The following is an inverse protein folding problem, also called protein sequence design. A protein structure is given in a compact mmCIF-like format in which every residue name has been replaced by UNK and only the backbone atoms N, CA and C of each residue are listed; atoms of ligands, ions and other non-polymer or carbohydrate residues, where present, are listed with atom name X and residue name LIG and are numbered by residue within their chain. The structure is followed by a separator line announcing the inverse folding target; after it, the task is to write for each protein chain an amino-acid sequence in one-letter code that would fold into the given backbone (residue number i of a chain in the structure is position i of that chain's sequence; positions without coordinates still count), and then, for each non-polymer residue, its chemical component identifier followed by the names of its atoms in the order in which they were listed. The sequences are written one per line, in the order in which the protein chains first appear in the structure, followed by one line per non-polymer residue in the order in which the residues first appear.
data_IF_523238780773
#
_entry.id   IF_523238780773
#
_cell.length_a   1.000
_cell.length_b   1.000
_cell.length_c   1.000
_cell.angle_alpha   90.00
_cell.angle_beta   90.00
_cell.angle_gamma   90.00
#
_symmetry.space_group_name_H-M   'P 1'
#
loop_
_entity.id
_entity.type
_entity.pdbx_description
1 polymer ?
#
# COMPACT_ATOMS: atom_id res chain seq x y z
N UNK A 1 -2.52 16.57 30.83
CA UNK A 1 -2.68 15.55 29.80
C UNK A 1 -1.11 15.08 30.08
N UNK A 2 -1.37 13.81 30.32
CA UNK A 2 -0.03 13.39 29.87
C UNK A 2 0.63 13.29 27.97
N UNK A 3 2.37 13.34 28.07
CA UNK A 3 2.69 13.18 27.39
C UNK A 3 2.48 11.92 26.17
N UNK A 4 2.59 11.19 26.52
CA UNK A 4 2.45 9.77 25.82
C UNK A 4 0.79 9.85 25.27
N UNK A 5 -0.39 10.20 26.56
CA UNK A 5 -1.44 9.79 25.70
C UNK A 5 -1.52 10.80 24.48
N UNK A 6 -0.77 11.71 24.32
CA UNK A 6 -0.71 12.99 23.53
C UNK A 6 -0.35 12.37 22.13
N UNK A 7 1.02 11.58 22.59
CA UNK A 7 1.79 11.49 21.54
C UNK A 7 0.65 9.80 20.03
N UNK A 8 0.29 9.25 21.60
CA UNK A 8 -0.31 7.85 20.68
C UNK A 8 -1.90 8.64 20.09
N UNK A 9 -2.58 9.77 20.38
CA UNK A 9 -3.41 10.25 19.54
C UNK A 9 -3.11 10.38 18.31
N UNK A 10 -2.05 11.01 18.86
CA UNK A 10 -1.38 11.71 16.94
C UNK A 10 -0.89 10.65 16.19
N UNK A 11 0.03 9.60 16.65
CA UNK A 11 0.08 8.33 16.07
C UNK A 11 -1.05 7.66 15.28
N UNK A 12 -2.10 7.52 16.39
CA UNK A 12 -3.82 6.75 15.92
C UNK A 12 -4.07 7.64 14.71
N UNK A 13 -4.00 8.60 15.03
CA UNK A 13 -4.38 9.48 13.40
C UNK A 13 -3.81 9.58 12.58
N UNK A 14 -2.70 9.78 12.45
CA UNK A 14 -1.48 9.60 11.57
C UNK A 14 -2.14 8.05 11.02
N UNK A 15 -2.03 7.24 11.32
CA UNK A 15 -2.29 5.36 11.05
C UNK A 15 -3.62 5.45 10.69
N UNK A 16 -4.63 6.09 11.40
CA UNK A 16 -6.17 6.09 10.50
C UNK A 16 -6.27 6.31 8.87
N UNK A 17 -5.33 7.68 9.33
CA UNK A 17 -5.65 9.06 7.41
C UNK A 17 -4.71 7.68 6.73
N UNK A 18 -3.56 7.69 6.78
CA UNK A 18 -2.57 6.96 6.10
C UNK A 18 -3.52 5.33 5.11
N UNK A 19 -3.74 5.03 6.22
CA UNK A 19 -4.95 3.42 6.15
C UNK A 19 -5.48 4.10 5.21
N UNK A 20 -6.53 5.20 5.47
CA UNK A 20 -7.80 5.35 4.44
C UNK A 20 -7.29 5.75 3.16
N UNK A 21 -5.88 6.49 2.94
CA UNK A 21 -5.32 6.67 1.65
C UNK A 21 -5.21 5.28 0.92
N UNK A 22 -4.30 4.72 1.40
CA UNK A 22 -4.15 3.66 0.91
C UNK A 22 -5.18 2.95 0.14
N UNK A 23 -6.17 2.29 1.27
CA UNK A 23 -7.69 1.98 0.53
C UNK A 23 -8.29 2.83 -0.41
N UNK A 24 -8.51 4.11 0.22
CA UNK A 24 -8.70 4.49 -1.40
C UNK A 24 -8.23 4.64 -2.64
N UNK A 25 -6.62 4.34 -2.76
CA UNK A 25 -6.43 4.26 -3.69
C UNK A 25 -6.24 2.79 -4.21
N UNK A 26 -6.98 1.68 -3.43
CA UNK A 26 -6.72 0.03 -3.85
C UNK A 26 -8.19 -0.01 -4.50
N UNK A 27 -9.08 1.26 -3.79
CA UNK A 27 -10.78 1.27 -4.43
C UNK A 27 -11.14 1.42 -5.80
N UNK A 28 -10.15 2.74 -6.07
CA UNK A 28 -9.95 3.29 -7.39
C UNK A 28 -9.10 2.33 -8.62
N UNK A 29 -8.54 1.40 -7.88
CA UNK A 29 -7.87 0.37 -8.79
C UNK A 29 -8.36 -0.71 -8.99
N UNK A 30 -9.25 -0.85 -8.30
CA UNK A 30 -10.21 -2.48 -8.30
C UNK A 30 -10.32 -3.24 -9.45
N UNK A 31 -11.30 -2.75 -10.32
CA UNK A 31 -11.44 -2.81 -11.10
C UNK A 31 -10.20 -3.24 -12.10
N UNK A 32 -9.12 -2.66 -12.13
CA UNK A 32 -7.57 -3.17 -13.02
C UNK A 32 -7.10 -4.41 -12.33
N UNK A 33 -6.82 -4.74 -11.03
CA UNK A 33 -6.92 -5.68 -10.71
C UNK A 33 -7.60 -6.33 -9.99
N UNK A 34 -9.11 -6.58 -10.37
CA UNK A 34 -9.86 -7.84 -10.63
C UNK A 34 -9.57 -8.37 -12.21
N UNK A 35 -9.02 -7.46 -12.98
CA UNK A 35 -9.22 -7.67 -14.47
C UNK A 35 -7.73 -8.58 -14.94
N UNK A 36 -7.19 -8.33 -13.59
CA UNK A 36 -5.66 -8.81 -14.01
C UNK A 36 -5.70 -10.30 -13.59
N UNK A 37 -6.78 -10.02 -12.25
CA UNK A 37 -6.62 -11.87 -11.46
C UNK A 37 -7.93 -12.42 -11.93
N UNK A 38 -8.65 -12.05 -12.62
CA UNK A 38 -9.19 -12.97 -13.71
C UNK A 38 -8.76 -13.38 -15.28
N UNK A 39 -7.36 -12.72 -15.18
CA UNK A 39 -6.40 -13.27 -16.58
C UNK A 39 -5.74 -14.30 -15.98
N UNK A 40 -5.62 -14.69 -14.68
CA UNK A 40 -4.84 -15.73 -14.25
C UNK A 40 -3.59 -15.49 -13.39
N UNK A 41 -3.19 -13.80 -13.35
CA UNK A 41 -2.20 -12.70 -12.97
C UNK A 41 -2.04 -13.25 -11.75
N UNK A 42 -0.78 -13.25 -11.21
CA UNK A 42 -0.53 -12.68 -9.70
C UNK A 42 -0.05 -11.81 -9.30
N UNK A 43 0.31 -10.88 -10.07
CA UNK A 43 0.90 -9.39 -9.64
C UNK A 43 0.08 -8.41 -10.87
N UNK A 44 0.25 -7.29 -10.31
CA UNK A 44 -0.18 -6.41 -11.43
C UNK A 44 1.54 -5.17 -11.33
N UNK A 45 1.26 -4.96 -12.61
CA UNK A 45 2.92 -3.78 -12.55
C UNK A 45 2.40 -2.05 -13.25
N UNK A 46 2.84 -1.48 -12.01
CA UNK A 46 2.16 0.22 -12.48
C UNK A 46 3.78 0.77 -12.68
N UNK A 47 3.64 1.18 -13.92
CA UNK A 47 4.80 2.26 -14.43
C UNK A 47 4.55 3.84 -14.72
N UNK A 48 3.52 4.25 -14.29
CA UNK A 48 3.06 5.67 -13.81
C UNK A 48 3.63 6.58 -12.97
N UNK A 49 3.95 7.72 -13.17
CA UNK A 49 4.69 8.41 -12.03
C UNK A 49 4.01 8.93 -11.07
N UNK A 50 2.94 9.14 -11.09
CA UNK A 50 1.96 9.67 -9.69
C UNK A 50 1.58 8.42 -9.21
N UNK A 51 1.56 7.31 -9.45
CA UNK A 51 1.41 6.04 -8.68
C UNK A 51 3.09 5.58 -7.89
N UNK A 52 3.77 5.66 -8.69
CA UNK A 52 4.96 5.46 -8.16
C UNK A 52 5.68 6.30 -7.09
N UNK A 53 4.90 7.47 -7.09
CA UNK A 53 5.49 8.70 -6.46
C UNK A 53 4.88 8.11 -4.73
N UNK A 54 3.49 7.90 -4.78
CA UNK A 54 2.27 7.39 -3.99
C UNK A 54 2.90 6.58 -3.26
N UNK A 55 3.50 5.47 -3.69
CA UNK A 55 3.78 4.27 -3.27
C UNK A 55 5.16 4.72 -2.28
N UNK A 56 6.61 5.36 -2.96
CA UNK A 56 7.31 6.09 -2.71
C UNK A 56 7.44 6.80 -1.56
N UNK A 57 6.58 7.20 -1.55
CA UNK A 57 6.57 8.41 -0.06
C UNK A 57 6.09 7.21 0.73
N UNK A 58 4.84 6.37 0.82
CA UNK A 58 4.47 5.32 1.69
C UNK A 58 5.72 4.99 2.60
N UNK A 59 6.58 4.68 1.35
CA UNK A 59 7.94 3.25 1.72
C UNK A 59 8.68 4.38 2.76
N UNK A 60 8.95 5.96 2.39
CA UNK A 60 10.00 6.37 2.92
C UNK A 60 9.32 7.08 4.38
N UNK A 61 7.88 7.36 4.27
CA UNK A 61 7.47 7.89 5.44
C UNK A 61 6.73 6.61 6.44
N UNK A 62 5.98 6.05 5.93
CA UNK A 62 5.06 5.46 6.39
C UNK A 62 5.17 4.06 6.21
N UNK A 63 6.50 3.30 6.02
CA UNK A 63 6.67 1.98 5.97
C UNK A 63 6.16 0.86 7.09
N UNK A 64 5.94 1.78 7.87
CA UNK A 64 5.19 -0.19 8.59
C UNK A 64 3.80 0.28 8.96
N UNK A 65 3.37 1.72 8.60
CA UNK A 65 2.05 1.11 8.41
C UNK A 65 2.00 0.59 6.90
N UNK A 66 2.47 1.22 5.80
CA UNK A 66 2.11 0.17 4.58
C UNK A 66 2.41 -1.19 4.99
N UNK A 67 3.18 -2.15 5.55
CA UNK A 67 3.73 -3.26 5.61
C UNK A 67 2.67 -3.94 6.58
N UNK A 68 1.95 -3.70 7.73
CA UNK A 68 1.04 -4.06 8.45
C UNK A 68 -0.34 -3.92 7.00
N UNK A 69 -0.67 -3.17 6.57
CA UNK A 69 -2.05 -2.99 5.45
C UNK A 69 -1.70 -3.81 5.09
N UNK A 70 -0.39 -3.76 3.93
CA UNK A 70 -0.21 -5.34 3.02
C UNK A 70 -0.60 -6.64 3.87
N UNK A 71 0.20 -7.01 5.41
CA UNK A 71 -0.25 -7.96 5.68
C UNK A 71 -1.30 -8.22 6.24
N UNK A 72 -2.48 -7.45 6.79
CA UNK A 72 -4.05 -7.58 7.49
C UNK A 72 -4.56 -7.78 5.69
N UNK A 73 -4.18 -7.50 4.18
CA UNK A 73 -5.19 -7.94 3.03
C UNK A 73 -4.40 -8.90 2.34
N UNK A 74 -3.48 -9.59 2.78
CA UNK A 74 -2.77 -10.32 2.10
C UNK A 74 -2.46 -10.35 0.54
N UNK A 75 -1.21 -9.01 0.63
CA UNK A 75 -0.66 -8.26 -0.44
C UNK A 75 0.50 -8.22 -0.41
N UNK A 76 1.37 -7.97 -1.26
CA UNK A 76 3.32 -7.74 -1.07
C UNK A 76 2.78 -6.63 -2.05
N UNK A 77 3.48 -5.71 -2.15
CA UNK A 77 4.10 -4.44 -2.52
C UNK A 77 5.65 -4.18 -2.90
N UNK A 78 6.31 -4.11 -3.78
CA UNK A 78 7.19 -3.84 -4.29
C UNK A 78 7.99 -2.79 -5.06
N UNK A 79 8.86 -1.96 -4.73
CA UNK A 79 8.95 -0.81 -5.26
C UNK A 79 10.32 -0.84 -6.09
N UNK A 80 10.50 -0.66 -7.39
CA UNK A 80 11.71 -0.66 -8.44
C UNK A 80 11.88 0.41 -8.06
N UNK A 81 12.65 1.17 -7.47
CA UNK A 81 13.61 1.95 -7.80
C UNK A 81 14.04 2.64 -8.72
N UNK A 82 14.84 1.75 -9.39
CA UNK A 82 15.46 1.95 -10.52
C UNK A 82 14.85 2.10 -11.77
N UNK A 83 13.82 1.23 -12.05
CA UNK A 83 12.70 1.54 -13.07
C UNK A 83 11.99 2.19 -12.89
N UNK A 84 11.19 2.50 -11.59
CA UNK A 84 10.44 3.37 -11.22
C UNK A 84 9.00 2.93 -11.81
N UNK A 85 8.98 2.18 -10.95
CA UNK A 85 7.84 1.00 -10.82
C UNK A 85 7.06 0.39 -9.50
N UNK A 86 6.24 0.04 -10.00
CA UNK A 86 5.02 -0.34 -8.56
C UNK A 86 4.51 -1.42 -9.24
N UNK A 87 5.03 -2.97 -7.94
CA UNK A 87 4.81 -4.21 -8.34
C UNK A 87 3.59 -4.60 -7.11
N UNK A 88 2.28 -5.21 -7.04
CA UNK A 88 1.38 -5.75 -6.29
C UNK A 88 1.40 -6.71 -6.77
N UNK A 89 1.66 -7.66 -5.72
CA UNK A 89 1.74 -9.15 -5.41
C UNK A 89 0.59 -9.45 -5.11
N UNK A 90 -0.55 -10.92 -5.54
CA UNK A 90 -1.56 -11.16 -4.41
C UNK A 90 -1.22 -12.76 -4.31
N UNK A 91 -0.53 -13.70 -5.28
CA UNK A 91 -0.46 -14.94 -6.18
C UNK A 91 0.50 -15.38 -5.08
N UNK A 92 1.42 -15.16 -4.49
CA UNK A 92 2.37 -16.03 -3.15
C UNK A 92 2.14 -16.08 -1.67
N UNK A 93 0.94 -15.23 -1.47
CA UNK A 93 0.10 -15.63 -0.32
C UNK A 93 -0.31 -16.92 0.01
N UNK A 94 0.29 -17.63 1.15
CA UNK A 94 0.09 -19.12 1.47
C UNK A 94 -1.11 -18.72 2.80
N UNK A 95 -2.58 -19.23 2.14
CA UNK A 95 -3.60 -18.83 3.63
C UNK A 95 -3.51 -20.40 4.21
#
# INVERSE_FOLDING_TARGET
MKIGAELRAIRDGIIEDTNQRIKNWFDEHMDELKGAALGGADCIIYDDEETFKFFENLFNENETILADFCSEQSVEIELGRTEKKIIIFWGNQSD
#
